data_IF_930748901490
#
_entry.id   IF_930748901490
#
_cell.length_a   1.000
_cell.length_b   1.000
_cell.length_c   1.000
_cell.angle_alpha   90.00
_cell.angle_beta   90.00
_cell.angle_gamma   90.00
#
_symmetry.space_group_name_H-M   'P 1'
#
loop_
_entity.id
_entity.type
_entity.pdbx_description
1 polymer ?
#
# COMPACT_ATOMS: atom_id res chain seq x y z
N UNK A 1 7.35 -5.50 -9.17
CA UNK A 1 6.32 -5.51 -8.29
C UNK A 1 7.55 -5.26 -6.90
N UNK A 2 8.05 -6.76 -6.58
CA UNK A 2 8.94 -6.89 -5.13
C UNK A 2 10.34 -5.74 -5.01
N UNK A 3 10.86 -5.88 -6.16
CA UNK A 3 11.85 -4.71 -7.02
C UNK A 3 11.51 -3.48 -6.97
N UNK A 4 10.50 -3.57 -7.24
CA UNK A 4 10.13 -1.50 -7.28
C UNK A 4 9.84 -1.42 -6.10
N UNK A 5 8.87 -2.14 -5.31
CA UNK A 5 8.70 -1.63 -3.82
C UNK A 5 9.80 -1.72 -3.33
N UNK A 6 10.52 -2.47 -3.05
CA UNK A 6 12.21 -2.01 -2.34
C UNK A 6 12.91 -0.93 -2.67
N UNK A 7 12.80 -0.93 -4.24
CA UNK A 7 13.80 0.68 -4.70
C UNK A 7 12.80 1.73 -4.14
N UNK A 8 11.64 2.44 -4.44
CA UNK A 8 10.60 3.32 -4.10
C UNK A 8 10.57 3.32 -2.43
N UNK A 9 10.07 2.04 -1.84
CA UNK A 9 9.66 2.31 0.02
C UNK A 9 11.09 2.15 0.90
N UNK A 10 12.30 1.50 0.72
CA UNK A 10 13.11 0.31 1.22
C UNK A 10 12.58 -0.89 2.35
N UNK A 11 10.78 -0.67 1.56
CA UNK A 11 10.24 -2.08 2.53
C UNK A 11 10.27 -3.17 1.79
N UNK A 12 10.97 -3.96 2.44
CA UNK A 12 11.35 -6.06 2.80
C UNK A 12 12.01 -6.86 4.28
N UNK A 13 11.69 -7.96 3.67
CA UNK A 13 10.51 -8.56 2.87
C UNK A 13 8.98 -8.48 3.26
N UNK A 14 8.16 -8.16 1.86
CA UNK A 14 6.73 -8.17 2.23
C UNK A 14 5.93 -9.45 2.00
N UNK A 15 5.06 -9.81 2.71
CA UNK A 15 4.50 -10.98 2.81
C UNK A 15 3.26 -10.83 1.83
N UNK A 16 2.88 -11.19 0.25
CA UNK A 16 1.49 -10.85 -0.50
C UNK A 16 0.91 -11.67 0.52
N UNK A 17 -0.48 -11.13 0.30
CA UNK A 17 -1.46 -12.03 0.79
C UNK A 17 -2.30 -12.37 0.21
N UNK A 18 -2.78 -11.43 -1.34
CA UNK A 18 -3.45 -12.02 -2.11
C UNK A 18 -3.38 -10.76 -2.93
N UNK A 19 -3.86 -11.04 -4.28
CA UNK A 19 -4.59 -9.83 -5.19
C UNK A 19 -5.98 -9.27 -5.07
N UNK A 20 -6.27 -8.22 -5.02
CA UNK A 20 -7.38 -7.23 -4.69
C UNK A 20 -8.19 -6.73 -5.62
N UNK A 21 -7.52 -6.76 -6.92
CA UNK A 21 -8.34 -6.78 -8.26
C UNK A 21 -7.26 -6.15 -9.62
N UNK A 22 -8.25 -5.78 -10.49
CA UNK A 22 -7.58 -5.09 -11.56
C UNK A 22 -8.54 -4.28 -11.74
N UNK A 23 -7.58 -2.86 -11.92
CA UNK A 23 -8.95 -1.39 -12.48
C UNK A 23 -8.36 -1.11 -14.09
N UNK A 24 -8.81 -0.65 -15.04
CA UNK A 24 -8.83 -0.77 -16.52
C UNK A 24 -9.00 0.98 -16.44
N UNK A 25 -8.35 1.83 -16.70
CA UNK A 25 -9.03 3.39 -16.85
C UNK A 25 -7.60 4.47 -17.79
N UNK A 26 -9.04 5.32 -18.38
CA UNK A 26 -7.72 6.04 -19.30
C UNK A 26 -7.61 7.20 -18.21
N UNK A 27 -5.94 7.13 -18.68
CA UNK A 27 -5.75 8.26 -17.71
C UNK A 27 -4.78 9.46 -18.84
N UNK A 28 -5.99 10.65 -18.76
CA UNK A 28 -5.83 11.57 -19.70
C UNK A 28 -4.28 12.53 -19.82
N UNK A 29 -3.73 12.70 -18.57
CA UNK A 29 -2.39 13.54 -18.58
C UNK A 29 -1.20 12.68 -19.60
N UNK A 30 -1.26 11.54 -19.47
CA UNK A 30 -0.38 10.59 -20.21
C UNK A 30 -1.31 10.03 -21.56
N UNK A 31 -2.18 10.61 -21.96
CA UNK A 31 -2.71 9.92 -22.89
C UNK A 31 -2.96 8.58 -23.70
N UNK A 32 -2.94 7.48 -22.32
CA UNK A 32 -3.19 5.77 -22.32
C UNK A 32 -4.13 5.51 -21.55
N UNK A 33 -4.61 4.21 -22.13
CA UNK A 33 -5.04 2.89 -20.85
C UNK A 33 -4.16 2.70 -19.97
N UNK A 34 -4.59 2.67 -18.83
CA UNK A 34 -3.67 2.19 -17.78
C UNK A 34 -4.46 1.09 -17.02
N UNK A 35 -3.78 -0.81 -16.96
CA UNK A 35 -4.37 -1.51 -16.34
C UNK A 35 -3.41 -1.34 -15.23
N UNK A 36 -3.91 -1.21 -13.75
CA UNK A 36 -3.44 -1.10 -12.64
C UNK A 36 -4.04 -2.67 -11.98
N UNK A 37 -2.86 -3.29 -10.73
CA UNK A 37 -2.86 -4.37 -10.41
C UNK A 37 -2.64 -4.17 -8.90
N UNK A 38 -3.58 -4.33 -8.19
CA UNK A 38 -3.40 -3.92 -6.86
C UNK A 38 -3.62 -5.21 -5.59
N UNK A 39 -2.99 -4.93 -5.27
CA UNK A 39 -2.13 -6.29 -3.95
C UNK A 39 -2.51 -5.76 -2.46
N UNK A 40 -2.73 -6.97 -1.25
CA UNK A 40 -2.38 -6.79 -0.21
C UNK A 40 -1.27 -7.49 0.06
N UNK A 41 -0.28 -6.87 0.68
CA UNK A 41 0.82 -7.71 0.92
C UNK A 41 0.75 -6.81 3.04
N UNK A 42 1.64 -7.77 3.63
CA UNK A 42 1.60 -7.62 4.92
C UNK A 42 3.24 -7.36 5.49
N UNK A 43 3.42 -6.15 5.77
CA UNK A 43 5.01 -5.96 6.58
C UNK A 43 4.83 -6.41 7.82
N UNK A 44 6.50 -6.51 7.80
CA UNK A 44 6.97 -6.91 9.13
C UNK A 44 6.52 -6.32 10.43
N UNK A 45 6.19 -7.15 11.29
CA UNK A 45 5.96 -6.16 12.92
C UNK A 45 6.88 -5.17 13.22
N UNK A 46 8.39 -4.98 12.55
CA UNK A 46 9.35 -4.26 12.97
C UNK A 46 9.30 -2.68 12.57
N UNK A 47 8.20 -2.98 11.06
CA UNK A 47 8.24 -1.75 10.27
C UNK A 47 8.09 -0.69 11.26
N UNK A 48 8.59 0.54 10.82
CA UNK A 48 8.42 1.79 11.63
C UNK A 48 7.19 2.40 11.37
N UNK A 49 6.68 3.02 12.22
CA UNK A 49 5.09 3.73 11.99
C UNK A 49 5.38 5.18 10.71
N UNK A 50 6.48 5.42 10.86
CA UNK A 50 6.73 6.25 9.33
C UNK A 50 8.22 6.59 8.90
N UNK A 51 8.52 6.28 8.31
CA UNK A 51 9.82 6.71 7.55
C UNK A 51 10.17 6.91 6.19
N UNK A 52 11.58 7.67 6.04
CA UNK A 52 11.51 7.98 4.69
C UNK A 52 12.72 7.60 3.70
N UNK A 53 12.45 7.08 2.61
CA UNK A 53 12.74 6.65 1.81
C UNK A 53 13.84 6.90 0.53
N UNK A 54 15.19 7.56 0.25
CA UNK A 54 15.23 7.72 -1.04
C UNK A 54 15.51 6.95 -2.58
N UNK A 55 14.59 7.03 -3.00
CA UNK A 55 14.03 6.08 -4.26
C UNK A 55 15.89 5.60 -4.81
N UNK A 56 15.88 4.46 -4.99
CA UNK A 56 17.19 3.90 -5.76
C UNK A 56 16.98 3.32 -7.09
N UNK A 57 15.77 3.08 -7.42
CA UNK A 57 15.02 2.71 -8.84
C UNK A 57 15.61 3.63 -9.84
N UNK A 58 16.12 3.38 -11.23
CA UNK A 58 16.80 4.10 -12.53
C UNK A 58 16.00 4.60 -12.84
N UNK A 59 14.80 5.00 -12.65
CA UNK A 59 14.05 5.85 -13.28
C UNK A 59 13.61 7.66 -12.93
N UNK A 60 12.38 8.04 -13.61
CA UNK A 60 12.49 9.58 -13.12
C UNK A 60 12.59 9.95 -11.97
N UNK A 61 12.18 9.55 -10.97
CA UNK A 61 12.53 9.66 -9.31
C UNK A 61 14.07 9.47 -8.75
N UNK A 62 14.87 9.46 -9.74
CA UNK A 62 16.29 8.74 -9.50
C UNK A 62 16.42 10.53 -8.05
N UNK A 63 16.90 10.25 -6.62
CA UNK A 63 17.18 10.91 -5.48
C UNK A 63 16.26 11.37 -5.07
N UNK A 64 14.57 11.34 -5.48
CA UNK A 64 13.34 11.78 -4.76
C UNK A 64 13.48 11.16 -3.28
N UNK A 65 13.09 11.64 -2.47
CA UNK A 65 13.08 10.80 -1.18
C UNK A 65 11.33 10.91 -0.78
N UNK A 66 10.92 10.37 -0.59
CA UNK A 66 9.49 9.84 -0.13
C UNK A 66 8.80 9.37 1.39
N UNK A 67 8.13 10.02 2.14
CA UNK A 67 7.88 10.10 3.19
C UNK A 67 6.57 8.98 3.07
N UNK A 68 7.01 8.14 4.33
CA UNK A 68 5.31 7.05 4.47
C UNK A 68 5.16 7.54 5.76
N UNK A 69 3.86 7.04 6.23
CA UNK A 69 3.31 6.57 7.23
C UNK A 69 1.95 5.42 7.41
N UNK A 70 1.38 4.84 8.24
CA UNK A 70 0.69 4.01 8.11
C UNK A 70 -0.46 4.81 8.48
N UNK A 71 -1.59 4.74 7.66
CA UNK A 71 -2.71 5.37 7.76
C UNK A 71 -3.20 4.52 8.93
N UNK A 72 -4.27 5.22 9.60
CA UNK A 72 -5.73 4.93 10.70
C UNK A 72 -6.93 5.55 9.88
N UNK A 73 -7.56 3.86 10.34
CA UNK A 73 -9.29 3.70 9.99
C UNK A 73 -9.65 5.34 9.80
N UNK A 74 -9.69 6.28 10.06
CA UNK A 74 -9.85 7.32 10.23
C UNK A 74 -9.80 8.35 9.38
N UNK A 75 -8.27 7.73 8.53
CA UNK A 75 -7.55 8.93 7.93
C UNK A 75 -8.04 8.25 6.47
N UNK A 76 -9.16 7.12 6.27
CA UNK A 76 -9.06 6.95 4.52
C UNK A 76 -9.38 7.99 3.37
N UNK A 77 -10.05 9.33 4.45
CA UNK A 77 -10.56 10.13 3.73
C UNK A 77 -9.13 10.92 2.78
N UNK A 78 -8.03 10.81 3.23
CA UNK A 78 -6.75 10.95 2.65
C UNK A 78 -6.23 10.00 1.40
N UNK A 79 -6.79 9.08 1.46
CA UNK A 79 -6.66 8.32 0.11
C UNK A 79 -6.95 8.95 -0.97
N UNK A 80 -6.30 9.01 -2.16
CA UNK A 80 -6.60 9.66 -3.41
C UNK A 80 -7.61 8.46 -4.22
N UNK A 81 -9.08 8.99 -4.60
CA UNK A 81 -9.46 8.42 -5.35
C UNK A 81 -9.34 7.31 -6.63
N UNK A 82 -7.71 7.36 -6.66
CA UNK A 82 -7.00 6.14 -7.54
C UNK A 82 -7.10 5.02 -6.72
N UNK A 83 -6.67 4.95 -5.36
CA UNK A 83 -6.30 4.28 -4.62
C UNK A 83 -7.56 3.60 -3.29
N UNK A 84 -8.81 4.04 -3.65
CA UNK A 84 -9.68 4.07 -2.62
C UNK A 84 -10.62 2.82 -3.30
N UNK A 85 -10.57 2.47 -4.72
CA UNK A 85 -11.28 0.99 -4.66
C UNK A 85 -11.69 -0.09 -4.49
N UNK A 86 -10.74 -0.17 -3.62
CA UNK A 86 -10.81 -1.81 -3.33
C UNK A 86 -10.27 -1.96 -1.37
N UNK A 87 -10.43 -0.49 -1.00
CA UNK A 87 -10.26 -0.62 0.25
C UNK A 87 -11.28 -0.30 1.00
N UNK A 88 -12.23 -1.32 0.87
CA UNK A 88 -13.63 -1.67 1.21
C UNK A 88 -13.40 -3.09 2.47
N UNK A 89 -15.09 -3.06 2.76
CA UNK A 89 -15.09 -4.64 4.07
C UNK A 89 -15.29 -5.50 3.11
N UNK A 90 -15.31 -6.03 1.94
CA UNK A 90 -15.26 -6.40 1.16
C UNK A 90 -13.93 -7.04 0.48
N UNK A 91 -12.98 -6.66 0.02
CA UNK A 91 -12.20 -6.39 -0.42
C UNK A 91 -10.81 -6.74 0.55
N UNK A 92 -11.40 -6.32 1.96
CA UNK A 92 -10.12 -6.23 2.95
C UNK A 92 -10.82 -5.95 4.52
N UNK A 93 -11.20 -7.30 4.59
CA UNK A 93 -12.19 -7.33 5.56
C UNK A 93 -11.47 -6.98 6.96
N UNK A 94 -9.81 -7.75 6.93
CA UNK A 94 -9.06 -7.62 7.95
C UNK A 94 -8.90 -5.68 8.50
N UNK A 95 -8.73 -5.11 7.51
CA UNK A 95 -8.40 -3.39 8.06
C UNK A 95 -9.90 -3.22 8.73
N UNK A 96 -11.28 -3.47 8.52
CA UNK A 96 -12.58 -3.37 9.38
C UNK A 96 -12.90 -4.04 10.40
N UNK A 97 -12.72 -4.76 10.18
CA UNK A 97 -13.15 -6.20 11.43
C UNK A 97 -12.38 -6.28 12.46
N UNK A 98 -12.12 -5.74 13.95
CA UNK A 98 -11.53 -5.57 15.09
C UNK A 98 -11.53 -6.63 15.57
N UNK A 99 -10.83 -8.11 15.62
CA UNK A 99 -10.24 -8.78 16.76
C UNK A 99 -9.41 -8.01 17.23
N UNK A 100 -10.03 -7.62 17.83
CA UNK A 100 -8.63 -7.22 19.31
C UNK A 100 -8.03 -8.67 19.84
N UNK A 101 -7.48 -9.14 20.02
CA UNK A 101 -6.82 -9.89 20.52
C UNK A 101 -7.30 -9.82 22.10
N UNK A 102 -8.43 -11.18 22.56
CA UNK A 102 -9.10 -10.71 23.47
C UNK A 102 -7.57 -11.45 24.52
N UNK A 103 -7.40 -10.68 25.16
CA UNK A 103 -6.71 -10.85 26.82
C UNK A 103 -7.46 -12.06 27.38
N UNK A 104 -7.04 -13.69 27.05
CA UNK A 104 -7.40 -14.15 28.04
C UNK A 104 -6.25 -14.69 29.28
N UNK A 105 -6.75 -13.78 30.12
CA UNK A 105 -5.60 -14.12 31.77
C UNK A 105 -6.22 -15.50 31.96
N UNK A 106 -5.84 -16.36 32.53
CA UNK A 106 -5.44 -17.52 33.16
C UNK A 106 -4.35 -18.34 33.39
#
# INVERSE_FOLDING_TARGET
MYRELFEESGLGPLKLLRKLGVHRYYKEFIRSQVERHDFLLLAPNHTPDQWSHRVTGGDGDIKCIFSYRWLQKDEFDLLSDELTTFVTLEHIPELFNGKTPRSSHK
#
